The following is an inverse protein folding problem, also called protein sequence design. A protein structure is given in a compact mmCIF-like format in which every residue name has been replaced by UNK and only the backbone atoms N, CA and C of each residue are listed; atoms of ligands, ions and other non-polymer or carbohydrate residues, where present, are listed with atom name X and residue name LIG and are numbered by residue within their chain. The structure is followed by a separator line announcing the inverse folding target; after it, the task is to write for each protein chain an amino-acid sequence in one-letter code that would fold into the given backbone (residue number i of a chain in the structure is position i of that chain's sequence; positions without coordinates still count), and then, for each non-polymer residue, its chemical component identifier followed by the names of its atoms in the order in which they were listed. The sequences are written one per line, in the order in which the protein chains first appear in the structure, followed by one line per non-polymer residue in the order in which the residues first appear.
data_IF_067341642485
#
_entry.id   IF_067341642485
#
_cell.length_a   1.000
_cell.length_b   1.000
_cell.length_c   1.000
_cell.angle_alpha   90.00
_cell.angle_beta   90.00
_cell.angle_gamma   90.00
#
_symmetry.space_group_name_H-M   'P 1'
#
loop_
_entity.id
_entity.type
_entity.pdbx_description
1 polymer ?
#
# COMPACT_ATOMS: atom_id res chain seq x y z
N UNK A 1 32.32 14.57 -22.90
CA UNK A 1 31.73 15.02 -22.43
C UNK A 1 30.16 14.77 -22.33
N UNK A 2 29.96 14.00 -21.11
CA UNK A 2 28.45 13.61 -21.01
C UNK A 2 27.64 14.17 -21.39
N UNK A 3 26.64 13.32 -22.38
CA UNK A 3 25.72 14.01 -23.18
C UNK A 3 24.36 14.92 -21.48
N UNK A 4 24.49 15.43 -21.27
CA UNK A 4 23.49 16.88 -19.85
C UNK A 4 22.39 16.07 -20.43
N UNK A 5 21.83 15.60 -21.53
CA UNK A 5 20.32 14.99 -21.44
C UNK A 5 19.88 13.44 -20.96
N UNK A 6 21.30 12.60 -21.15
CA UNK A 6 21.21 11.53 -20.58
C UNK A 6 21.43 11.40 -18.99
N UNK A 7 22.20 12.25 -18.58
CA UNK A 7 22.20 12.53 -17.17
C UNK A 7 20.86 13.41 -16.62
N UNK A 8 20.32 13.95 -17.08
CA UNK A 8 18.55 14.58 -16.63
C UNK A 8 17.60 13.44 -16.96
N UNK A 9 17.64 12.93 -17.43
CA UNK A 9 16.39 11.61 -17.88
C UNK A 9 16.59 10.60 -17.17
N UNK A 10 18.39 9.79 -16.60
CA UNK A 10 18.59 9.07 -15.70
C UNK A 10 18.11 9.91 -14.35
N UNK A 11 18.56 11.55 -13.91
CA UNK A 11 18.24 11.96 -12.68
C UNK A 11 16.46 11.49 -12.64
N UNK A 12 15.22 12.31 -13.89
CA UNK A 12 14.20 11.75 -13.71
C UNK A 12 13.86 10.87 -13.06
N UNK A 13 14.74 9.15 -13.74
CA UNK A 13 13.83 8.32 -13.44
C UNK A 13 14.31 7.71 -12.35
N UNK A 14 15.33 8.45 -11.45
CA UNK A 14 15.80 7.86 -10.10
C UNK A 14 14.97 8.99 -9.14
N UNK A 15 14.25 9.77 -9.37
CA UNK A 15 13.46 10.67 -8.77
C UNK A 15 12.22 10.04 -8.72
N UNK A 16 11.63 9.74 -10.17
CA UNK A 16 10.33 8.83 -9.99
C UNK A 16 10.75 7.85 -9.70
N UNK A 17 11.65 6.63 -9.70
CA UNK A 17 11.21 5.52 -8.79
C UNK A 17 11.67 5.59 -7.46
N UNK A 18 12.43 6.62 -6.93
CA UNK A 18 12.37 7.29 -5.55
C UNK A 18 10.88 7.66 -4.78
N UNK A 19 10.42 8.41 -6.09
CA UNK A 19 8.75 9.22 -5.48
C UNK A 19 7.98 7.72 -5.26
N UNK A 20 7.91 6.79 -6.30
CA UNK A 20 7.27 5.70 -6.47
C UNK A 20 7.92 4.27 -5.14
N UNK A 21 8.20 5.33 -4.36
CA UNK A 21 8.68 3.70 -3.25
C UNK A 21 9.63 2.90 -3.50
N UNK A 22 10.31 2.94 -3.98
CA UNK A 22 11.86 2.25 -4.70
C UNK A 22 13.15 2.87 -3.99
N UNK A 23 13.60 1.82 -3.16
CA UNK A 23 14.97 2.47 -2.25
C UNK A 23 16.11 2.08 -3.43
N UNK A 24 17.04 3.24 -3.47
CA UNK A 24 18.21 3.00 -4.19
C UNK A 24 19.12 2.17 -3.30
N UNK A 25 19.89 1.59 -3.70
CA UNK A 25 21.00 0.95 -3.33
C UNK A 25 22.07 0.94 -3.55
N UNK A 26 23.48 1.74 -3.37
CA UNK A 26 24.27 1.45 -4.41
C UNK A 26 25.53 0.68 -3.55
N UNK A 27 26.23 -0.01 -4.74
CA UNK A 27 26.86 -1.26 -4.23
C UNK A 27 28.36 -1.44 -5.31
N UNK A 28 29.65 -1.26 -4.51
CA UNK A 28 30.34 -1.25 -5.35
C UNK A 28 31.10 -2.32 -5.30
N UNK A 29 31.97 -3.75 -6.06
CA UNK A 29 31.35 -4.33 -6.65
C UNK A 29 33.05 -4.47 -7.55
N UNK A 30 33.41 -6.15 -7.08
CA UNK A 30 34.97 -5.83 -7.45
C UNK A 30 35.57 -6.05 -9.07
N UNK A 31 34.20 -6.97 -9.67
CA UNK A 31 34.67 -6.86 -11.45
C UNK A 31 32.88 -6.41 -11.69
N UNK A 32 33.25 -6.70 -13.04
CA UNK A 32 31.86 -6.44 -14.25
C UNK A 32 30.72 -7.23 -13.99
N UNK A 33 31.08 -8.77 -13.90
CA UNK A 33 30.21 -9.81 -13.46
C UNK A 33 29.55 -9.63 -12.26
N UNK A 34 30.72 -9.38 -11.03
CA UNK A 34 29.32 -9.30 -9.69
C UNK A 34 28.32 -8.27 -10.35
N UNK A 35 28.77 -7.21 -10.79
CA UNK A 35 27.58 -6.28 -11.11
C UNK A 35 26.78 -7.31 -11.86
N UNK A 36 26.92 -7.69 -13.09
CA UNK A 36 25.72 -8.33 -13.68
C UNK A 36 25.01 -9.21 -12.85
N UNK A 37 25.67 -9.74 -11.33
CA UNK A 37 24.65 -10.96 -10.92
C UNK A 37 24.15 -9.86 -10.06
N UNK A 38 24.39 -8.29 -9.53
CA UNK A 38 23.30 -7.99 -8.44
C UNK A 38 22.27 -7.45 -9.21
N UNK A 39 22.43 -6.69 -10.70
CA UNK A 39 21.72 -7.08 -11.79
C UNK A 39 20.53 -7.84 -11.44
N UNK A 40 20.96 -9.30 -12.03
CA UNK A 40 20.03 -10.55 -11.74
C UNK A 40 19.61 -10.65 -10.64
N UNK A 41 19.83 -11.10 -9.78
CA UNK A 41 19.63 -10.83 -8.67
C UNK A 41 18.19 -9.65 -8.05
N UNK A 42 18.46 -8.47 -8.59
CA UNK A 42 17.62 -7.67 -8.59
C UNK A 42 16.14 -8.01 -9.32
N UNK A 43 16.61 -8.26 -10.81
CA UNK A 43 15.36 -8.43 -11.32
C UNK A 43 14.99 -9.82 -11.43
N UNK A 44 15.28 -10.73 -10.59
CA UNK A 44 14.73 -12.19 -9.98
C UNK A 44 14.45 -11.79 -9.04
N UNK A 45 14.52 -10.83 -7.94
CA UNK A 45 13.46 -10.50 -6.59
C UNK A 45 12.70 -9.45 -7.00
N UNK A 46 12.31 -9.43 -7.81
CA UNK A 46 11.37 -8.16 -8.59
C UNK A 46 10.15 -9.48 -9.08
N UNK A 47 10.60 -10.42 -9.98
CA UNK A 47 10.02 -11.09 -10.72
C UNK A 47 9.43 -12.03 -10.00
N UNK A 48 10.21 -12.26 -8.59
CA UNK A 48 9.46 -13.22 -7.19
C UNK A 48 8.19 -12.19 -6.86
N UNK A 49 8.37 -11.37 -6.52
CA UNK A 49 7.40 -10.53 -5.73
C UNK A 49 5.72 -10.05 -6.57
N UNK A 50 6.30 -10.14 -8.29
CA UNK A 50 5.29 -9.84 -9.08
C UNK A 50 4.78 -11.25 -9.11
N UNK A 51 5.24 -12.52 -8.91
CA UNK A 51 4.98 -13.68 -9.23
C UNK A 51 4.27 -14.21 -7.85
N UNK A 52 4.24 -13.42 -6.53
CA UNK A 52 3.77 -13.73 -5.17
C UNK A 52 4.32 -15.55 -4.39
N UNK A 53 5.17 -16.10 -5.14
CA UNK A 53 5.78 -17.29 -5.20
C UNK A 53 6.19 -17.23 -3.92
N UNK A 54 6.76 -16.00 -3.12
CA UNK A 54 7.16 -16.32 -1.73
C UNK A 54 6.08 -15.16 -0.48
N UNK A 55 5.58 -14.36 -1.03
CA UNK A 55 5.35 -13.31 -0.29
C UNK A 55 4.03 -13.39 0.86
N UNK A 56 3.49 -14.38 0.62
CA UNK A 56 2.55 -14.66 1.22
C UNK A 56 3.19 -15.82 2.48
N UNK A 57 4.13 -16.31 2.22
CA UNK A 57 5.38 -17.36 3.11
C UNK A 57 5.82 -15.61 3.99
N UNK A 58 6.53 -14.54 3.58
CA UNK A 58 6.77 -13.66 4.29
C UNK A 58 6.28 -12.72 4.97
N UNK A 59 5.12 -12.70 4.61
CA UNK A 59 3.49 -11.86 5.31
C UNK A 59 2.86 -12.97 6.05
N UNK A 60 3.47 -13.00 7.76
CA UNK A 60 2.76 -13.90 8.34
C UNK A 60 1.32 -13.42 8.93
N UNK A 61 0.36 -14.60 8.19
CA UNK A 61 -1.28 -14.00 9.01
C UNK A 61 -2.01 -13.93 7.32
N UNK A 62 -1.55 -14.00 6.02
CA UNK A 62 -2.45 -14.34 5.14
C UNK A 62 -3.21 -15.87 4.82
N UNK A 63 -4.78 -15.92 5.13
CA UNK A 63 -4.79 -17.03 4.94
C UNK A 63 -4.66 -17.68 3.18
N UNK A 64 -4.93 -18.68 2.84
CA UNK A 64 -4.61 -19.29 1.27
C UNK A 64 -5.78 -18.46 0.15
N UNK A 65 -6.73 -18.32 0.79
CA UNK A 65 -7.92 -17.51 -0.26
C UNK A 65 -7.73 -16.01 -0.40
N UNK A 66 -7.14 -15.33 0.62
CA UNK A 66 -6.75 -13.56 0.62
C UNK A 66 -5.44 -13.95 -0.04
N UNK A 67 -4.39 -14.67 -0.38
CA UNK A 67 -3.11 -14.66 -0.53
C UNK A 67 -3.88 -14.80 -2.50
N UNK A 68 -4.80 -15.75 -2.38
CA UNK A 68 -5.26 -16.21 -4.58
C UNK A 68 -6.02 -14.31 -4.73
N UNK A 69 -7.09 -14.26 -3.58
CA UNK A 69 -7.41 -12.84 -3.71
C UNK A 69 -6.55 -11.63 -4.29
N UNK A 70 -5.66 -11.71 -3.82
CA UNK A 70 -4.39 -10.71 -3.71
C UNK A 70 -3.56 -10.68 -5.14
N UNK A 71 -3.60 -11.92 -5.33
CA UNK A 71 -2.88 -12.86 -6.57
C UNK A 71 -3.32 -12.09 -7.83
N UNK A 72 -4.95 -12.72 -7.82
CA UNK A 72 -5.82 -11.65 -8.86
C UNK A 72 -5.55 -10.68 -8.97
N UNK A 73 -6.20 -9.75 -7.77
CA UNK A 73 -5.75 -8.17 -8.00
C UNK A 73 -4.93 -8.07 -8.61
N UNK A 74 -3.14 -8.19 -8.62
CA UNK A 74 -2.07 -7.81 -9.09
C UNK A 74 -2.22 -8.11 -10.38
N UNK A 75 -3.09 -9.41 -10.73
CA UNK A 75 -2.77 -9.91 -12.14
C UNK A 75 -3.86 -8.97 -13.39
N UNK A 76 -4.53 -8.94 -12.54
CA UNK A 76 -5.76 -7.13 -13.12
C UNK A 76 -5.34 -6.16 -13.21
N UNK A 77 -3.99 -6.15 -12.67
CA UNK A 77 -3.41 -4.32 -12.89
C UNK A 77 -3.32 -3.79 -14.15
N UNK A 78 -3.93 -3.17 -14.41
CA UNK A 78 -4.06 -2.37 -15.72
C UNK A 78 -5.28 -3.00 -16.73
N UNK A 79 -5.68 -3.90 -16.10
CA UNK A 79 -6.75 -4.23 -16.67
C UNK A 79 -7.82 -3.12 -17.27
N UNK A 80 -8.65 -3.80 -18.51
CA UNK A 80 -9.36 -2.26 -19.00
C UNK A 80 -11.07 -2.09 -18.18
N UNK A 81 -11.10 -3.13 -17.66
CA UNK A 81 -12.75 -2.99 -16.87
C UNK A 81 -12.63 -2.32 -15.85
N UNK A 82 -11.21 -1.60 -15.62
CA UNK A 82 -10.95 -0.82 -14.23
C UNK A 82 -11.02 0.85 -15.43
N UNK A 83 -11.08 2.10 -14.65
CA UNK A 83 -10.56 3.35 -14.88
C UNK A 83 -9.61 4.22 -14.48
N UNK A 84 -8.70 3.00 -13.43
CA UNK A 84 -7.78 3.06 -12.66
C UNK A 84 -6.66 2.01 -13.07
N UNK A 85 -5.34 2.21 -13.40
CA UNK A 85 -4.73 1.06 -13.14
C UNK A 85 -4.90 -0.14 -12.09
N UNK A 86 -4.92 0.61 -10.68
CA UNK A 86 -5.07 -0.35 -9.53
C UNK A 86 -6.01 -0.41 -9.15
N UNK A 87 -7.17 -0.73 -9.98
CA UNK A 87 -8.75 -0.70 -9.76
C UNK A 87 -9.12 -2.18 -9.13
N UNK A 88 -8.49 -3.21 -9.62
CA UNK A 88 -8.74 -4.48 -9.01
C UNK A 88 -8.25 -4.50 -7.30
N UNK A 89 -7.47 -3.93 -7.44
CA UNK A 89 -6.68 -4.13 -5.69
C UNK A 89 -7.26 -2.95 -5.19
N UNK A 90 -8.09 -1.82 -5.87
CA UNK A 90 -8.94 -0.94 -4.49
C UNK A 90 -10.36 -1.40 -4.45
N UNK A 91 -10.75 -2.53 -5.54
CA UNK A 91 -11.60 -2.89 -5.09
C UNK A 91 -11.90 -4.42 -3.80
N UNK A 92 -10.81 -4.75 -4.16
CA UNK A 92 -10.46 -5.93 -3.00
C UNK A 92 -10.13 -5.39 -1.91
N UNK A 93 -9.58 -4.23 -1.42
CA UNK A 93 -9.04 -3.74 -0.06
C UNK A 93 -10.15 -2.76 0.17
N UNK A 94 -11.30 -2.57 -0.27
CA UNK A 94 -12.82 -2.41 -0.15
C UNK A 94 -13.63 -3.25 0.61
N UNK A 95 -13.75 -4.43 -0.58
CA UNK A 95 -13.86 -5.78 0.18
C UNK A 95 -13.79 -6.71 1.49
N UNK A 96 -12.50 -6.16 1.59
CA UNK A 96 -11.64 -7.14 2.96
C UNK A 96 -12.05 -5.99 4.30
N UNK A 97 -11.97 -4.80 4.02
CA UNK A 97 -12.46 -3.64 4.65
C UNK A 97 -13.89 -3.52 5.05
N UNK A 98 -14.91 -3.98 4.11
CA UNK A 98 -16.36 -5.00 4.59
C UNK A 98 -16.97 -5.92 5.10
N UNK A 99 -15.62 -6.88 5.01
CA UNK A 99 -15.60 -8.34 5.66
C UNK A 99 -15.28 -7.93 7.25
N UNK A 100 -15.07 -6.96 7.86
CA UNK A 100 -14.12 -6.18 8.77
C UNK A 100 -13.05 -6.75 8.97
N UNK A 101 -11.65 -7.07 8.32
CA UNK A 101 -10.54 -7.99 7.85
C UNK A 101 -9.36 -6.76 7.55
N UNK A 102 -9.51 -5.80 8.52
CA UNK A 102 -8.42 -4.81 8.16
C UNK A 102 -6.88 -5.57 8.69
N UNK A 103 -6.70 -6.94 9.30
CA UNK A 103 -5.35 -7.36 8.65
C UNK A 103 -5.32 -8.00 7.87
N UNK A 104 -5.75 -8.58 7.02
CA UNK A 104 -5.96 -8.92 5.27
C UNK A 104 -5.87 -7.27 4.66
N UNK A 105 -6.77 -6.56 4.81
CA UNK A 105 -6.31 -5.41 3.91
C UNK A 105 -5.42 -4.75 4.15
N UNK A 106 -4.40 -4.93 5.42
CA UNK A 106 -3.16 -4.16 5.64
C UNK A 106 -2.30 -4.71 4.79
N UNK A 107 -2.30 -6.57 5.08
CA UNK A 107 -1.61 -7.51 4.21
C UNK A 107 -1.60 -7.18 2.70
N UNK A 108 -2.66 -7.40 2.21
CA UNK A 108 -2.98 -6.94 0.97
C UNK A 108 -2.51 -5.45 0.21
N UNK A 109 -1.90 -4.67 1.14
CA UNK A 109 -1.79 -3.27 0.67
C UNK A 109 -0.37 -3.72 0.52
N UNK A 110 0.44 -4.36 1.99
CA UNK A 110 2.14 -4.43 2.14
C UNK A 110 2.18 -5.18 0.91
N UNK A 111 1.69 -6.51 0.39
CA UNK A 111 2.11 -7.71 -0.78
C UNK A 111 2.10 -6.53 -2.04
N UNK A 112 0.95 -5.60 -2.32
CA UNK A 112 0.83 -5.38 -3.73
C UNK A 112 1.93 -3.76 -3.42
N UNK A 113 2.56 -3.42 -2.64
CA UNK A 113 3.54 -2.29 -2.15
C UNK A 113 4.53 -2.64 -2.38
N UNK A 114 5.04 -4.02 -2.70
CA UNK A 114 6.31 -4.84 -2.80
C UNK A 114 6.17 -5.45 -4.40
N UNK A 115 4.57 -6.00 -4.99
CA UNK A 115 4.72 -6.42 -6.18
C UNK A 115 4.49 -4.94 -7.41
N UNK A 116 3.70 -3.82 -6.58
CA UNK A 116 4.02 -2.81 -7.88
C UNK A 116 3.98 -1.25 -7.03
N UNK A 117 5.10 -1.24 -6.36
CA UNK A 117 5.72 0.00 -5.73
C UNK A 117 5.32 1.13 -6.31
N UNK A 118 5.36 1.06 -7.82
CA UNK A 118 4.95 2.56 -8.53
C UNK A 118 3.95 2.98 -8.18
N UNK A 119 3.05 1.72 -7.58
CA UNK A 119 1.29 2.37 -7.49
C UNK A 119 0.57 2.58 -5.87
N UNK A 120 1.96 1.89 -5.24
CA UNK A 120 1.68 1.89 -3.15
C UNK A 120 1.41 3.63 -3.02
N UNK A 121 1.58 4.75 -3.54
CA UNK A 121 1.39 5.62 -3.31
C UNK A 121 -0.07 6.31 -3.67
N UNK A 122 -0.48 5.80 -4.71
CA UNK A 122 -1.76 6.00 -5.14
C UNK A 122 -2.89 5.20 -4.78
N UNK A 123 -2.79 3.85 -4.01
CA UNK A 123 -3.16 3.19 -3.04
C UNK A 123 -3.27 3.96 -1.77
N UNK A 124 -1.77 4.31 -1.03
CA UNK A 124 -2.41 4.47 0.01
C UNK A 124 -2.82 6.25 0.74
N UNK A 125 -2.69 6.56 -0.75
CA UNK A 125 -4.09 7.81 -0.62
C UNK A 125 -5.45 7.64 -0.37
N UNK A 126 -6.05 6.25 -0.97
CA UNK A 126 -7.13 6.07 -1.08
C UNK A 126 -7.68 5.36 0.65
N UNK A 127 -6.41 4.98 1.23
CA UNK A 127 -6.66 4.23 2.45
C UNK A 127 -7.97 5.51 3.55
N UNK A 128 -7.76 6.49 3.87
CA UNK A 128 -8.28 6.96 4.61
C UNK A 128 -10.31 7.11 4.20
N UNK A 129 -10.27 7.32 3.11
CA UNK A 129 -11.52 7.13 2.19
C UNK A 129 -12.00 5.55 2.90
N UNK A 130 -11.04 4.89 2.70
CA UNK A 130 -12.20 3.14 2.81
C UNK A 130 -12.30 3.34 4.49
N UNK A 131 -11.26 3.50 4.91
CA UNK A 131 -11.39 3.35 6.57
C UNK A 131 -12.34 4.37 7.13
N UNK A 132 -12.70 5.69 6.59
CA UNK A 132 -13.93 6.73 6.63
C UNK A 132 -14.91 6.08 7.17
N UNK A 133 -15.03 4.99 5.49
CA UNK A 133 -16.43 4.25 5.18
C UNK A 133 -16.44 2.90 6.15
N UNK A 134 -15.57 2.38 6.41
CA UNK A 134 -15.35 0.94 7.43
C UNK A 134 -16.40 1.92 8.57
N UNK A 135 -15.51 2.71 9.00
CA UNK A 135 -15.80 3.10 10.66
C UNK A 135 -17.49 3.54 10.46
N UNK A 136 -18.09 4.32 9.39
CA UNK A 136 -19.12 4.36 9.23
C UNK A 136 -19.93 3.27 9.20
N UNK A 137 -19.80 2.32 8.47
CA UNK A 137 -20.65 1.21 8.73
C UNK A 137 -20.61 0.29 9.58
N UNK A 138 -19.49 -0.37 9.80
CA UNK A 138 -18.88 -1.06 10.84
C UNK A 138 -19.02 -0.71 12.24
N UNK A 139 -18.60 0.20 12.71
CA UNK A 139 -18.55 0.91 13.77
C UNK A 139 -19.18 1.87 14.59
N UNK A 140 -20.57 2.36 13.84
CA UNK A 140 -21.82 2.63 14.04
C UNK A 140 -21.79 4.31 13.92
N UNK A 141 -20.36 4.96 13.22
CA UNK A 141 -20.06 6.27 13.30
C UNK A 141 -20.87 6.88 12.30
N UNK A 142 -21.82 8.28 12.69
CA UNK A 142 -22.31 8.97 11.70
C UNK A 142 -21.49 9.54 10.93
N UNK A 143 -22.19 10.16 9.60
CA UNK A 143 -21.21 10.98 8.10
C UNK A 143 -21.31 12.45 8.44
N UNK A 144 -21.87 12.49 9.65
CA UNK A 144 -21.53 14.55 9.78
C UNK A 144 -20.76 13.87 10.85
N UNK A 145 -20.59 13.36 11.69
CA UNK A 145 -19.72 13.23 13.11
C UNK A 145 -18.26 12.48 12.29
N UNK A 146 -18.32 12.00 11.49
CA UNK A 146 -16.76 11.52 10.73
C UNK A 146 -16.39 12.72 10.23
N UNK A 147 -17.25 13.45 9.59
CA UNK A 147 -16.73 15.03 8.93
C UNK A 147 -16.32 16.16 9.67
N UNK A 148 -17.57 16.28 10.87
CA UNK A 148 -16.57 17.38 11.87
C UNK A 148 -15.62 16.71 12.59
N UNK A 149 -15.49 15.73 12.94
CA UNK A 149 -14.08 15.20 13.82
C UNK A 149 -13.27 14.91 12.75
N UNK A 150 -12.97 14.87 11.34
CA UNK A 150 -12.15 14.73 10.42
C UNK A 150 -11.30 16.23 10.33
N UNK A 151 -12.22 17.42 10.68
CA UNK A 151 -11.74 18.37 10.43
C UNK A 151 -10.99 19.02 11.79
N UNK A 152 -11.27 18.40 13.41
CA UNK A 152 -10.38 18.59 14.49
C UNK A 152 -9.16 18.16 14.18
N UNK A 153 -8.90 17.13 13.47
CA UNK A 153 -8.11 16.75 13.41
C UNK A 153 -7.39 16.18 12.18
N UNK A 154 -6.49 17.22 11.64
CA UNK A 154 -6.39 16.58 10.39
C UNK A 154 -4.94 15.86 10.07
N UNK A 155 -4.72 15.41 11.00
CA UNK A 155 -2.88 14.26 11.11
C UNK A 155 -3.80 13.12 10.61
N UNK A 156 -5.36 12.65 10.88
CA UNK A 156 -5.72 11.09 11.08
C UNK A 156 -5.41 10.77 9.91
N UNK A 157 -5.42 11.27 8.85
CA UNK A 157 -5.40 10.65 7.19
C UNK A 157 -3.83 9.99 7.08
N UNK A 158 -2.84 10.98 7.32
CA UNK A 158 -1.40 10.55 7.68
C UNK A 158 -1.06 9.28 8.50
N UNK A 159 -1.67 9.54 10.14
CA UNK A 159 -1.90 8.42 10.65
C UNK A 159 -2.07 7.01 10.20
N UNK A 160 -3.57 6.80 9.59
CA UNK A 160 -3.48 5.64 8.29
C UNK A 160 -2.83 5.33 7.70
N UNK A 161 -2.30 6.21 6.86
CA UNK A 161 -1.17 6.29 6.02
C UNK A 161 -0.16 5.33 5.89
N UNK A 162 0.41 6.21 7.37
CA UNK A 162 1.72 5.72 8.22
C UNK A 162 1.27 3.79 8.63
N UNK A 163 0.22 4.07 9.23
CA UNK A 163 -0.05 2.48 9.86
C UNK A 163 -0.15 1.58 8.99
N UNK A 164 -0.76 1.68 7.86
CA UNK A 164 -0.97 0.59 6.88
C UNK A 164 -0.21 -0.72 6.17
N UNK A 165 1.12 0.09 6.48
CA UNK A 165 2.19 -0.49 6.39
C UNK A 165 2.47 -1.95 7.43
N UNK A 166 2.01 -1.77 8.72
CA UNK A 166 2.31 -2.73 9.85
C UNK A 166 0.70 -2.87 10.11
N UNK A 167 0.62 -4.20 9.23
CA UNK A 167 -0.59 -5.40 9.58
C UNK A 167 -1.42 -5.59 10.63
N UNK A 168 -0.27 -5.35 12.04
CA UNK A 168 -0.57 -5.71 13.19
C UNK A 168 -0.84 -4.50 14.21
N UNK A 169 -0.55 -3.52 13.89
CA UNK A 169 -0.89 -1.68 14.23
C UNK A 169 -2.15 -1.62 13.64
N UNK A 170 -2.19 -1.94 12.43
CA UNK A 170 -3.38 -0.79 11.72
C UNK A 170 -4.82 -1.40 12.40
N UNK A 171 -5.04 -2.13 12.76
CA UNK A 171 -6.42 -2.22 13.09
C UNK A 171 -6.64 -1.86 14.62
N UNK A 172 -5.22 -1.73 15.36
CA UNK A 172 -5.05 -0.90 16.43
C UNK A 172 -5.29 0.37 16.70
N UNK A 173 -4.55 1.17 15.63
CA UNK A 173 -5.09 2.55 14.91
C UNK A 173 -6.12 2.69 14.56
N UNK A 174 -7.06 1.79 13.94
CA UNK A 174 -8.24 2.25 13.28
C UNK A 174 -9.19 2.32 14.58
N UNK A 175 -9.28 0.97 15.64
CA UNK A 175 -10.00 1.16 16.61
C UNK A 175 -9.69 2.51 17.32
N UNK A 176 -9.13 2.59 17.88
CA UNK A 176 -8.49 4.00 18.35
C UNK A 176 -8.66 5.35 17.75
N UNK A 177 -9.10 5.14 16.29
CA UNK A 177 -9.73 6.13 16.06
C UNK A 177 -10.90 6.23 15.94
N UNK A 178 -12.01 5.08 15.95
CA UNK A 178 -13.42 5.02 16.12
C UNK A 178 -13.64 5.35 17.52
N UNK A 179 -12.59 4.69 18.75
CA UNK A 179 -12.71 5.46 20.23
C UNK A 179 -12.84 7.01 20.29
N UNK A 180 -11.92 7.46 19.58
CA UNK A 180 -11.60 9.29 19.83
C UNK A 180 -13.09 9.81 19.76
N UNK A 181 -13.21 9.23 18.32
CA UNK A 181 -14.72 9.77 17.62
C UNK A 181 -15.50 9.76 18.58
N UNK A 182 -15.39 8.60 19.40
CA UNK A 182 -17.18 8.75 20.18
C UNK A 182 -16.70 9.18 21.55
N UNK A 183 -15.55 9.55 21.36
CA UNK A 183 -15.33 10.07 22.55
C UNK A 183 -15.63 11.25 22.98
N UNK A 184 -15.48 12.08 21.24
CA UNK A 184 -15.92 13.68 21.27
C UNK A 184 -16.91 13.60 20.93
N UNK A 185 -17.60 13.05 21.05
CA UNK A 185 -19.59 12.69 21.18
C UNK A 185 -20.09 12.99 22.72
N UNK A 186 -19.37 12.22 23.53
CA UNK A 186 -19.39 12.24 25.03
C UNK A 186 -19.43 13.60 25.38
N UNK A 187 -18.68 14.43 24.96
CA UNK A 187 -17.94 15.81 25.63
C UNK A 187 -18.76 16.92 25.08
N UNK A 188 -19.89 16.61 23.95
CA UNK A 188 -20.78 17.35 23.18
C UNK A 188 -22.65 16.99 24.21
#
# INVERSE_FOLDING_TARGET
MTDKTVTDRMKRQRELRAAEGWQKVTVWVPTAADAADVKKLAAERRARAEALTSLSEEVPKVNVETAERIAQAIAEHGSKAYNTPSGAVLELMKELASEDDLVSFANAFVIVARAKPANANFITARVPAMIGEFLIRHRGIGQGMMAKWSTSKPGWADELKSAVRDPERFPQVVEALAQTIRHSQAMQ
#
